data_IF_017062542571
#
_entry.id   IF_017062542571
#
_cell.length_a   1.000
_cell.length_b   1.000
_cell.length_c   1.000
_cell.angle_alpha   90.00
_cell.angle_beta   90.00
_cell.angle_gamma   90.00
#
_symmetry.space_group_name_H-M   'P 1'
#
loop_
_entity.id
_entity.type
_entity.pdbx_description
1 polymer ?
#
# COMPACT_ATOMS: atom_id res chain seq x y z
N UNK A 1 -26.46 51.14 -32.50
CA UNK A 1 -25.81 49.73 -32.51
C UNK A 1 -24.11 49.89 -31.59
N UNK A 2 -24.02 49.19 -30.82
CA UNK A 2 -22.48 48.54 -30.54
C UNK A 2 -22.69 47.16 -30.66
N UNK A 3 -21.64 46.39 -31.05
CA UNK A 3 -21.81 44.77 -31.20
C UNK A 3 -21.56 44.29 -29.73
N UNK A 4 -22.45 43.10 -30.03
CA UNK A 4 -21.94 42.07 -28.98
C UNK A 4 -20.44 40.83 -28.93
N UNK A 5 -20.30 41.22 -27.74
CA UNK A 5 -18.95 40.81 -27.27
C UNK A 5 -19.17 39.02 -27.26
N UNK A 6 -18.80 38.20 -28.59
CA UNK A 6 -18.98 36.60 -28.30
C UNK A 6 -16.86 36.74 -28.15
N UNK A 7 -17.22 36.15 -26.88
CA UNK A 7 -15.74 35.59 -26.26
C UNK A 7 -15.93 34.14 -26.74
N UNK A 8 -14.79 34.51 -27.75
CA UNK A 8 -14.22 33.17 -28.29
C UNK A 8 -13.34 32.75 -27.51
N UNK A 9 -12.86 32.16 -26.92
CA UNK A 9 -12.44 30.37 -26.28
C UNK A 9 -11.49 29.92 -26.79
N UNK A 10 -10.89 30.29 -28.00
CA UNK A 10 -10.07 29.30 -28.55
C UNK A 10 -8.61 29.58 -28.74
N UNK A 11 -8.20 28.95 -27.32
CA UNK A 11 -6.98 28.70 -27.08
C UNK A 11 -6.65 28.03 -26.09
N UNK A 12 -6.69 25.92 -26.48
CA UNK A 12 -5.71 25.18 -25.70
C UNK A 12 -4.80 25.00 -26.36
N UNK A 13 -3.50 25.16 -26.18
CA UNK A 13 -2.00 24.86 -26.53
C UNK A 13 -2.44 23.37 -26.73
N UNK A 14 -1.81 23.20 -27.61
CA UNK A 14 -1.28 21.53 -28.53
C UNK A 14 0.11 21.31 -27.34
N UNK A 15 0.35 20.06 -26.65
CA UNK A 15 1.20 19.64 -26.36
C UNK A 15 2.22 18.97 -27.56
N UNK A 16 3.52 20.01 -27.71
CA UNK A 16 4.38 20.03 -28.48
C UNK A 16 4.73 18.54 -28.72
N UNK A 17 4.82 18.07 -29.87
CA UNK A 17 5.77 17.13 -30.84
C UNK A 17 7.37 17.78 -30.39
N UNK A 18 7.89 16.89 -29.85
CA UNK A 18 9.37 16.35 -29.75
C UNK A 18 9.76 15.79 -31.13
N UNK A 19 10.38 16.82 -31.98
CA UNK A 19 10.91 15.89 -33.26
C UNK A 19 12.17 15.85 -32.63
N UNK A 20 13.21 14.26 -33.12
CA UNK A 20 14.20 13.78 -32.07
C UNK A 20 15.24 14.21 -33.20
N UNK A 21 15.67 15.46 -33.27
CA UNK A 21 16.95 15.37 -34.03
C UNK A 21 18.06 14.42 -34.06
N UNK A 22 18.50 13.57 -34.41
CA UNK A 22 19.46 12.73 -34.55
C UNK A 22 20.96 13.57 -35.08
N UNK A 23 21.72 13.89 -34.20
CA UNK A 23 22.82 14.68 -34.55
C UNK A 23 24.30 13.19 -34.56
N UNK A 24 24.73 12.78 -35.99
CA UNK A 24 25.71 11.81 -36.09
C UNK A 24 26.87 12.87 -35.60
N UNK A 25 27.43 11.93 -34.61
CA UNK A 25 28.94 12.45 -34.63
C UNK A 25 30.14 12.17 -35.46
N UNK A 26 30.43 12.91 -36.25
CA UNK A 26 31.76 12.48 -36.55
C UNK A 26 32.72 13.09 -35.96
N UNK A 27 33.82 12.20 -35.98
CA UNK A 27 34.76 13.04 -35.09
C UNK A 27 36.41 13.25 -36.21
N UNK A 28 36.60 14.26 -36.31
CA UNK A 28 37.83 15.33 -36.75
C UNK A 28 38.94 15.74 -35.82
N UNK A 29 39.81 14.56 -36.19
CA UNK A 29 41.38 15.60 -35.15
C UNK A 29 41.91 16.23 -36.29
N UNK A 30 42.47 17.34 -35.85
CA UNK A 30 43.18 17.93 -35.89
C UNK A 30 44.47 18.71 -35.00
N UNK A 31 45.76 18.12 -35.24
CA UNK A 31 46.82 18.39 -34.43
C UNK A 31 47.09 20.10 -35.27
N UNK A 32 47.42 20.92 -34.08
CA UNK A 32 48.32 21.88 -34.25
C UNK A 32 49.56 21.94 -33.52
N UNK A 33 50.80 22.22 -34.26
CA UNK A 33 51.99 22.05 -34.01
C UNK A 33 52.50 23.56 -33.88
N UNK A 34 52.71 24.25 -32.89
CA UNK A 34 53.46 25.18 -32.94
C UNK A 34 55.51 25.27 -32.28
N UNK A 35 56.09 25.50 -33.29
CA UNK A 35 57.66 25.55 -32.54
C UNK A 35 57.58 27.33 -32.74
N UNK A 36 58.82 26.98 -31.46
CA UNK A 36 59.41 28.36 -31.12
C UNK A 36 60.58 28.54 -30.04
N UNK A 37 61.40 28.92 -30.48
CA UNK A 37 62.96 28.81 -31.18
C UNK A 37 63.46 28.78 -29.23
N UNK A 38 64.34 28.38 -29.08
CA UNK A 38 65.57 28.87 -28.06
C UNK A 38 66.58 30.33 -28.27
N UNK A 39 66.32 31.23 -27.19
CA UNK A 39 67.17 32.38 -27.24
C UNK A 39 67.45 32.39 -25.39
N UNK A 40 68.72 32.04 -24.81
CA UNK A 40 69.62 32.65 -23.75
C UNK A 40 69.28 33.80 -23.77
N UNK A 41 69.28 34.85 -22.55
CA UNK A 41 70.50 35.80 -22.14
C UNK A 41 69.67 36.06 -20.74
N UNK A 42 71.02 36.17 -19.74
CA UNK A 42 71.14 36.34 -18.22
C UNK A 42 70.82 38.03 -18.07
N UNK A 43 69.50 38.65 -17.34
CA UNK A 43 70.29 38.82 -16.14
C UNK A 43 69.30 39.29 -15.07
N UNK A 44 69.47 39.91 -13.96
CA UNK A 44 69.12 39.27 -12.54
C UNK A 44 68.11 40.70 -11.88
N UNK A 45 67.20 40.02 -11.43
CA UNK A 45 66.60 41.24 -10.38
C UNK A 45 65.61 40.67 -9.41
N UNK A 46 65.29 40.99 -7.92
CA UNK A 46 64.62 40.28 -6.89
C UNK A 46 63.52 39.91 -6.71
N UNK A 47 63.59 38.90 -5.43
CA UNK A 47 62.50 38.97 -4.84
C UNK A 47 60.95 39.53 -4.80
N UNK A 48 59.94 39.25 -4.75
CA UNK A 48 58.73 39.56 -3.86
C UNK A 48 57.50 38.00 -4.21
N UNK A 49 56.97 37.69 -3.63
CA UNK A 49 55.61 37.41 -3.29
C UNK A 49 54.68 37.02 -3.75
N UNK A 50 54.48 35.51 -4.14
CA UNK A 50 52.72 35.13 -4.07
C UNK A 50 52.24 34.13 -4.86
N UNK A 51 51.80 33.07 -4.55
CA UNK A 51 50.90 32.45 -4.89
C UNK A 51 50.18 32.29 -6.27
N UNK A 52 50.72 31.43 -6.78
CA UNK A 52 50.00 30.33 -7.97
C UNK A 52 48.80 30.02 -7.60
N UNK A 53 47.72 30.38 -7.96
CA UNK A 53 46.15 30.16 -7.89
C UNK A 53 45.85 28.40 -7.73
N UNK A 54 45.46 27.89 -6.86
CA UNK A 54 45.66 26.38 -6.79
C UNK A 54 43.94 26.40 -7.71
N UNK A 55 44.58 24.95 -8.97
CA UNK A 55 43.38 24.74 -9.76
C UNK A 55 42.04 24.46 -8.73
N UNK A 56 40.85 25.27 -9.80
CA UNK A 56 39.84 25.33 -9.17
C UNK A 56 39.25 24.50 -8.91
N UNK A 57 38.41 23.99 -7.06
CA UNK A 57 38.04 22.35 -7.41
C UNK A 57 36.79 22.14 -8.35
N UNK A 58 36.62 21.11 -8.93
CA UNK A 58 35.71 21.01 -9.73
C UNK A 58 34.86 20.39 -8.87
N UNK A 59 34.14 21.20 -7.85
CA UNK A 59 32.78 21.07 -7.16
C UNK A 59 31.91 20.96 -8.70
N UNK A 60 31.58 20.13 -8.99
CA UNK A 60 30.23 19.55 -10.43
C UNK A 60 29.21 20.02 -9.81
N UNK A 61 28.57 21.21 -10.14
CA UNK A 61 27.53 21.36 -9.24
C UNK A 61 26.43 20.90 -9.74
N UNK A 62 25.96 20.07 -9.23
CA UNK A 62 24.80 19.09 -9.79
C UNK A 62 23.68 20.20 -9.65
N UNK A 63 22.90 20.13 -10.39
CA UNK A 63 21.38 21.19 -10.08
C UNK A 63 20.60 20.22 -9.29
N UNK A 64 19.77 21.39 -7.87
CA UNK A 64 19.36 20.86 -7.06
C UNK A 64 18.49 19.67 -6.93
N UNK A 65 17.95 19.52 -8.52
CA UNK A 65 16.94 18.46 -8.71
C UNK A 65 17.55 16.89 -9.18
N UNK A 66 18.77 17.39 -9.82
CA UNK A 66 19.83 15.94 -9.97
C UNK A 66 20.59 15.78 -9.15
N UNK A 67 20.69 15.27 -8.22
CA UNK A 67 21.87 14.65 -7.56
C UNK A 67 22.31 13.67 -8.13
N UNK A 68 23.92 13.25 -7.55
CA UNK A 68 24.79 12.54 -8.02
C UNK A 68 23.98 10.99 -8.00
N UNK A 69 23.62 9.66 -8.59
CA UNK A 69 22.91 8.65 -8.10
C UNK A 69 23.88 7.68 -8.71
N UNK A 70 23.56 6.60 -8.25
CA UNK A 70 24.48 5.09 -9.19
C UNK A 70 24.33 4.90 -10.00
N UNK A 71 23.03 4.97 -10.67
CA UNK A 71 22.66 5.00 -11.92
C UNK A 71 22.31 6.02 -12.25
N UNK A 72 22.70 6.18 -13.70
CA UNK A 72 21.97 7.55 -14.53
C UNK A 72 20.67 7.84 -14.49
N UNK A 73 19.91 8.75 -14.33
CA UNK A 73 18.35 9.18 -14.05
C UNK A 73 17.49 8.89 -15.33
N UNK A 74 18.06 9.43 -16.47
CA UNK A 74 17.63 9.58 -17.51
C UNK A 74 17.25 7.77 -18.32
N UNK A 75 17.58 6.86 -17.49
CA UNK A 75 17.19 5.46 -18.06
C UNK A 75 16.29 4.81 -17.39
N UNK A 76 15.31 4.77 -17.95
CA UNK A 76 13.50 4.18 -17.62
C UNK A 76 13.77 3.13 -16.33
N UNK A 77 15.02 2.50 -16.35
CA UNK A 77 15.46 2.04 -15.00
C UNK A 77 15.28 2.26 -13.98
N UNK A 78 15.86 2.95 -14.03
CA UNK A 78 16.43 4.13 -12.60
C UNK A 78 15.00 5.19 -12.23
N UNK A 79 13.98 5.54 -13.41
CA UNK A 79 12.85 6.01 -13.17
C UNK A 79 11.37 5.04 -12.83
N UNK A 80 11.85 3.96 -13.28
CA UNK A 80 10.74 2.43 -12.66
C UNK A 80 11.13 2.23 -10.99
N UNK A 81 12.44 2.38 -10.62
CA UNK A 81 12.72 2.21 -9.29
C UNK A 81 12.34 2.99 -8.27
N UNK A 82 12.59 4.33 -9.17
CA UNK A 82 11.52 5.40 -8.26
C UNK A 82 10.50 5.49 -8.12
N UNK A 83 9.86 5.37 -9.24
CA UNK A 83 8.32 4.83 -9.14
C UNK A 83 8.05 3.98 -8.07
N UNK A 84 8.59 2.97 -8.12
CA UNK A 84 8.17 1.47 -7.16
C UNK A 84 8.50 1.94 -5.67
N UNK A 85 9.32 2.61 -5.76
CA UNK A 85 9.55 3.48 -4.23
C UNK A 85 8.66 4.36 -3.48
N UNK A 86 8.43 5.14 -4.11
CA UNK A 86 7.47 5.89 -3.71
C UNK A 86 6.23 5.11 -3.56
N UNK A 87 5.94 4.00 -4.71
CA UNK A 87 4.71 3.16 -4.20
C UNK A 87 4.57 2.29 -3.28
N UNK A 88 5.63 1.57 -3.04
CA UNK A 88 5.53 1.06 -1.89
C UNK A 88 5.90 1.79 -0.33
N UNK A 89 6.28 3.15 -0.30
CA UNK A 89 6.15 4.49 1.03
C UNK A 89 4.98 4.90 0.78
N UNK A 90 4.08 5.20 0.22
CA UNK A 90 2.89 5.48 -0.36
C UNK A 90 1.67 5.03 0.20
N UNK A 91 2.01 3.61 -0.49
CA UNK A 91 0.48 2.71 -0.40
C UNK A 91 0.99 1.47 0.67
N UNK A 92 -0.06 1.33 1.54
CA UNK A 92 0.81 1.15 2.59
C UNK A 92 0.08 -0.96 2.24
N UNK A 93 -1.25 -0.60 1.70
CA UNK A 93 -1.75 -1.94 1.36
C UNK A 93 -1.89 -2.36 0.11
N UNK A 94 -1.24 -3.65 -0.83
CA UNK A 94 -0.74 -3.50 -1.98
C UNK A 94 -1.04 -5.29 -2.02
N UNK A 95 -1.98 -5.76 -3.24
CA UNK A 95 -2.06 -6.92 -3.71
C UNK A 95 -1.31 -7.75 -4.70
N UNK A 96 -0.54 -8.63 -5.01
CA UNK A 96 0.03 -8.73 -6.01
C UNK A 96 -0.10 -10.27 -6.28
N UNK A 97 -0.46 -9.87 -7.72
CA UNK A 97 -1.09 -10.67 -8.66
C UNK A 97 -0.05 -11.75 -9.90
N UNK A 98 -0.40 -12.58 -10.23
CA UNK A 98 0.80 -13.48 -11.36
C UNK A 98 -0.40 -13.20 -12.34
N UNK A 99 -0.34 -12.70 -13.73
CA UNK A 99 -0.88 -12.49 -14.56
C UNK A 99 -0.59 -13.24 -15.95
N UNK A 100 -1.29 -14.38 -16.09
CA UNK A 100 -0.67 -15.31 -16.97
C UNK A 100 -1.58 -14.74 -18.67
N UNK A 101 -0.47 -14.18 -19.42
CA UNK A 101 -0.91 -13.57 -21.10
C UNK A 101 -2.31 -13.09 -20.97
N UNK A 102 -2.50 -12.02 -20.08
CA UNK A 102 -3.63 -11.25 -20.56
C UNK A 102 -3.06 -10.13 -21.87
N UNK A 103 -4.47 -10.05 -22.53
CA UNK A 103 -4.70 -9.15 -23.57
C UNK A 103 -4.89 -7.77 -22.84
N UNK A 104 -4.87 -6.81 -23.97
CA UNK A 104 -5.05 -5.27 -23.23
C UNK A 104 -6.81 -4.95 -23.53
N UNK A 105 -8.16 -5.83 -23.93
CA UNK A 105 -9.37 -5.85 -24.07
C UNK A 105 -9.18 -6.99 -22.28
N UNK A 106 -8.96 -7.31 -22.29
CA UNK A 106 -8.90 -8.24 -20.90
C UNK A 106 -8.86 -7.13 -19.52
N UNK A 107 -7.96 -6.29 -19.56
CA UNK A 107 -6.77 -5.72 -18.89
C UNK A 107 -8.22 -4.53 -18.78
N UNK A 108 -8.92 -3.96 -19.90
CA UNK A 108 -9.32 -2.82 -19.64
C UNK A 108 -10.79 -3.12 -19.05
N UNK A 109 -11.21 -4.58 -19.53
CA UNK A 109 -12.30 -5.12 -18.85
C UNK A 109 -12.22 -5.32 -17.28
N UNK A 110 -11.36 -6.07 -17.03
CA UNK A 110 -11.12 -5.89 -15.85
C UNK A 110 -11.29 -4.36 -14.76
N UNK A 111 -10.37 -3.69 -15.53
CA UNK A 111 -10.04 -2.41 -14.35
C UNK A 111 -11.42 -1.88 -14.53
N UNK A 112 -12.49 -1.86 -15.07
CA UNK A 112 -13.88 -1.19 -15.54
C UNK A 112 -14.01 -1.71 -14.21
N UNK A 113 -14.77 -2.91 -14.36
CA UNK A 113 -15.39 -3.88 -13.25
C UNK A 113 -14.84 -3.46 -12.06
N UNK A 114 -13.41 -3.39 -11.58
CA UNK A 114 -13.03 -3.23 -10.40
C UNK A 114 -13.33 -1.64 -10.30
N UNK A 115 -13.10 -0.83 -11.13
CA UNK A 115 -13.08 0.85 -10.76
C UNK A 115 -15.58 0.93 -10.13
N UNK A 116 -16.03 0.47 -11.13
CA UNK A 116 -17.38 0.15 -10.92
C UNK A 116 -17.75 -0.27 -9.35
N UNK A 117 -17.35 -1.31 -8.56
CA UNK A 117 -17.61 -1.84 -7.45
C UNK A 117 -16.49 -0.79 -6.61
N UNK A 118 -15.38 -0.53 -6.83
CA UNK A 118 -14.90 0.23 -5.61
C UNK A 118 -15.76 1.91 -5.21
N UNK A 119 -16.34 2.35 -6.54
CA UNK A 119 -17.49 3.39 -6.51
C UNK A 119 -18.28 3.05 -5.62
N UNK A 120 -19.31 1.38 -5.72
CA UNK A 120 -20.00 1.18 -4.84
C UNK A 120 -20.07 1.17 -3.58
N UNK A 121 -18.89 1.08 -2.73
CA UNK A 121 -18.25 0.72 -1.84
C UNK A 121 -17.94 2.05 -1.30
N UNK A 122 -17.61 3.05 -1.65
CA UNK A 122 -17.40 4.67 -1.85
C UNK A 122 -18.95 5.45 -1.49
N UNK A 123 -19.89 4.78 -2.50
CA UNK A 123 -21.40 4.90 -2.49
C UNK A 123 -21.88 4.64 -1.21
N UNK A 124 -21.41 3.69 -0.47
CA UNK A 124 -21.94 2.77 0.66
C UNK A 124 -21.53 3.46 2.17
N UNK A 125 -20.37 3.31 1.32
CA UNK A 125 -19.61 4.48 3.17
C UNK A 125 -19.94 5.99 3.10
N UNK A 126 -20.07 6.32 1.78
CA UNK A 126 -21.09 7.82 2.00
C UNK A 126 -22.12 8.07 2.47
N UNK A 127 -23.12 7.16 2.27
CA UNK A 127 -24.27 6.46 2.84
C UNK A 127 -24.26 6.34 4.38
N UNK A 128 -23.38 5.75 4.55
CA UNK A 128 -23.10 5.37 6.11
C UNK A 128 -22.21 6.52 6.92
N UNK A 129 -22.33 7.60 6.32
CA UNK A 129 -21.81 8.76 7.05
C UNK A 129 -20.61 8.83 7.77
N UNK A 130 -19.48 7.87 6.63
CA UNK A 130 -18.06 7.96 7.03
C UNK A 130 -17.21 9.26 6.36
N UNK A 131 -16.87 9.95 7.05
CA UNK A 131 -15.84 10.94 5.93
C UNK A 131 -14.50 10.33 5.57
N UNK A 132 -14.57 9.25 5.12
CA UNK A 132 -13.15 8.63 4.88
C UNK A 132 -13.18 9.60 3.30
N UNK A 133 -11.94 9.86 2.79
CA UNK A 133 -12.24 10.62 1.00
C UNK A 133 -12.30 9.13 -0.15
N UNK A 134 -12.49 9.68 -1.35
CA UNK A 134 -13.02 8.78 -2.24
C UNK A 134 -11.40 7.59 -2.16
N UNK A 135 -11.68 6.29 -2.08
CA UNK A 135 -10.49 5.81 -2.45
C UNK A 135 -10.17 5.21 -3.80
N UNK A 136 -11.58 4.68 -4.36
CA UNK A 136 -11.72 4.08 -5.64
C UNK A 136 -11.04 4.87 -7.06
N UNK A 137 -10.96 6.02 -6.96
CA UNK A 137 -10.03 6.63 -8.46
C UNK A 137 -8.34 6.48 -8.05
N UNK A 138 -8.10 6.23 -6.74
CA UNK A 138 -6.74 6.04 -6.14
C UNK A 138 -6.17 5.09 -6.37
N UNK A 139 -7.29 3.85 -6.44
CA UNK A 139 -6.72 2.43 -6.87
C UNK A 139 -6.45 1.93 -8.25
N UNK A 140 -5.20 1.21 -8.49
CA UNK A 140 -4.66 1.39 -9.62
C UNK A 140 -4.31 -0.55 -9.54
N UNK A 141 -4.33 -0.75 -10.77
CA UNK A 141 -4.11 -2.66 -11.16
C UNK A 141 -3.07 -2.08 -12.34
N UNK A 142 -1.76 -2.19 -11.68
CA UNK A 142 -0.37 -1.92 -12.84
C UNK A 142 0.30 -3.47 -12.92
N UNK A 143 1.12 -3.54 -14.24
CA UNK A 143 1.95 -4.52 -14.31
C UNK A 143 3.17 -3.65 -13.59
N UNK A 144 4.09 -4.76 -13.42
CA UNK A 144 5.62 -4.59 -12.50
C UNK A 144 6.30 -5.24 -13.46
N UNK A 145 7.59 -4.45 -13.61
CA UNK A 145 9.00 -4.93 -13.69
C UNK A 145 9.53 -5.58 -12.41
N UNK A 146 9.24 -6.93 -12.03
CA UNK A 146 9.54 -7.75 -11.22
C UNK A 146 10.75 -7.59 -10.56
N UNK A 147 12.02 -7.21 -11.30
CA UNK A 147 13.48 -7.53 -11.17
C UNK A 147 13.85 -6.07 -10.09
N UNK A 148 12.89 -5.24 -10.56
CA UNK A 148 13.26 -3.41 -10.17
C UNK A 148 12.66 -3.06 -8.95
N UNK A 149 11.21 -3.92 -9.36
CA UNK A 149 10.08 -4.06 -7.76
C UNK A 149 11.11 -4.57 -6.79
N UNK A 150 11.49 -5.76 -6.86
CA UNK A 150 12.30 -5.97 -6.23
C UNK A 150 13.89 -5.52 -5.27
N UNK A 151 14.33 -5.04 -6.39
CA UNK A 151 15.48 -3.47 -5.79
C UNK A 151 14.53 -3.02 -4.97
N UNK A 152 13.59 -2.24 -5.28
CA UNK A 152 12.84 -1.29 -4.57
C UNK A 152 12.81 -1.62 -3.29
N UNK A 153 11.96 -2.78 -3.41
CA UNK A 153 11.32 -3.79 -1.64
C UNK A 153 12.75 -3.13 -0.88
N UNK A 154 14.05 -3.98 -1.03
CA UNK A 154 15.33 -4.11 -1.14
C UNK A 154 15.51 -2.62 -0.12
N UNK A 155 15.32 -1.16 -1.01
CA UNK A 155 15.45 0.15 -0.91
C UNK A 155 14.49 1.04 0.22
N UNK A 156 13.63 0.02 0.29
CA UNK A 156 12.36 0.86 1.07
C UNK A 156 12.39 0.07 2.45
N UNK A 157 13.00 -1.27 2.59
CA UNK A 157 12.82 -1.99 3.74
C UNK A 157 14.15 -1.88 4.27
N UNK A 158 15.04 -1.60 3.92
CA UNK A 158 16.60 -1.98 5.02
C UNK A 158 17.41 -0.84 4.46
N UNK A 159 17.20 0.46 3.72
CA UNK A 159 18.16 1.91 4.04
C UNK A 159 17.08 2.26 5.02
N UNK A 160 17.74 2.97 5.98
CA UNK A 160 17.44 4.14 6.94
C UNK A 160 18.54 4.98 6.78
N UNK A 161 18.01 6.57 6.24
CA UNK A 161 19.34 7.31 6.27
C UNK A 161 20.12 7.74 7.34
N UNK A 162 21.05 7.94 7.57
CA UNK A 162 22.06 7.82 8.52
C UNK A 162 22.44 7.49 9.25
N UNK A 163 22.04 5.96 9.73
CA UNK A 163 22.72 4.81 10.19
C UNK A 163 23.68 3.97 9.06
N UNK A 164 23.57 4.24 7.77
CA UNK A 164 24.69 2.97 7.56
C UNK A 164 25.70 3.16 7.36
N UNK A 165 26.62 2.12 8.26
CA UNK A 165 28.00 1.74 8.14
C UNK A 165 27.42 0.07 7.22
N UNK A 166 27.95 0.59 5.62
CA UNK A 166 27.65 -0.80 4.93
C UNK A 166 28.77 -2.03 5.17
N UNK A 167 27.95 -3.20 5.97
CA UNK A 167 28.68 -3.74 5.91
C UNK A 167 29.12 -4.95 5.00
N UNK A 168 29.60 -5.96 4.48
CA UNK A 168 30.23 -7.12 3.50
C UNK A 168 30.32 -6.11 1.88
N UNK A 169 30.20 -6.87 0.80
CA UNK A 169 30.53 -6.48 -0.51
C UNK A 169 30.23 -5.17 -0.78
N UNK A 170 28.94 -4.48 0.15
CA UNK A 170 28.29 -3.14 -0.15
C UNK A 170 30.11 -2.17 0.14
N UNK A 171 31.27 -1.99 1.16
CA UNK A 171 32.01 -1.57 1.24
C UNK A 171 32.78 -0.71 0.57
N UNK A 172 33.33 -1.83 -0.67
CA UNK A 172 33.50 -0.86 -1.88
C UNK A 172 32.99 0.08 -2.80
N UNK A 173 31.08 0.19 -2.53
CA UNK A 173 30.58 1.22 -3.18
C UNK A 173 30.35 2.08 -2.10
N UNK A 174 30.59 1.60 -1.02
CA UNK A 174 30.27 2.79 0.06
C UNK A 174 31.48 3.73 0.09
N UNK A 175 32.52 3.38 0.10
CA UNK A 175 33.84 4.13 0.34
C UNK A 175 33.73 5.47 -1.00
N UNK A 176 33.12 5.31 -2.22
CA UNK A 176 32.79 6.27 -2.77
C UNK A 176 31.28 7.16 -2.89
N UNK A 177 30.88 7.00 -2.07
CA UNK A 177 29.35 7.10 -1.66
C UNK A 177 29.53 8.23 -0.39
N UNK A 178 28.53 9.41 -0.81
CA UNK A 178 28.52 10.65 0.09
C UNK A 178 27.28 10.12 1.59
N UNK A 179 27.90 10.25 2.81
CA UNK A 179 26.78 9.80 3.08
C UNK A 179 25.69 10.96 3.86
N UNK A 180 25.87 12.13 3.09
CA UNK A 180 24.86 13.20 2.92
C UNK A 180 23.74 12.70 2.27
N UNK A 181 23.91 11.72 1.23
CA UNK A 181 22.84 12.08 0.21
C UNK A 181 21.61 10.70 0.21
N UNK A 182 20.62 11.18 1.00
CA UNK A 182 19.10 10.63 1.31
C UNK A 182 18.49 9.60 0.18
N UNK A 183 18.69 9.98 -0.77
CA UNK A 183 17.84 9.63 -1.85
C UNK A 183 17.67 8.01 -2.61
N UNK A 184 17.23 7.25 -2.97
CA UNK A 184 16.82 5.84 -3.44
C UNK A 184 18.05 5.63 -4.36
N UNK A 185 18.25 6.14 -5.19
CA UNK A 185 19.27 6.13 -6.36
C UNK A 185 20.78 6.59 -5.99
N UNK A 186 20.89 6.48 -4.68
CA UNK A 186 22.00 6.87 -4.03
C UNK A 186 23.08 5.67 -3.79
N UNK A 187 24.58 6.30 -4.30
CA UNK A 187 25.29 4.91 -3.81
C UNK A 187 25.54 4.19 -2.49
N UNK A 188 25.13 5.36 -1.69
CA UNK A 188 24.61 5.29 -0.22
C UNK A 188 23.49 3.83 -0.33
N UNK A 189 22.63 4.10 -0.66
CA UNK A 189 21.38 3.66 -0.49
C UNK A 189 22.05 1.43 -1.56
N UNK A 190 22.29 2.27 -2.62
CA UNK A 190 22.56 0.62 -3.37
C UNK A 190 23.87 -0.05 -2.43
N UNK A 191 24.85 0.65 -2.21
CA UNK A 191 25.71 -0.30 -1.22
C UNK A 191 25.17 -0.87 0.46
N UNK A 192 24.03 0.09 1.01
CA UNK A 192 23.21 -1.16 2.01
C UNK A 192 22.73 -2.11 1.59
N UNK A 193 22.29 -1.89 0.70
CA UNK A 193 21.00 -3.28 -0.51
C UNK A 193 21.69 -4.55 -0.55
N UNK A 194 22.84 -4.40 -1.14
CA UNK A 194 23.87 -5.52 -1.80
C UNK A 194 23.65 -6.73 -1.50
N UNK A 195 23.92 -6.65 -0.24
CA UNK A 195 24.44 -8.17 0.92
C UNK A 195 22.52 -8.24 1.07
N UNK A 196 21.44 -7.90 0.93
CA UNK A 196 19.90 -8.44 0.74
C UNK A 196 19.61 -9.01 -0.05
N UNK A 197 20.11 -9.32 -1.46
CA UNK A 197 19.58 -9.50 -2.39
C UNK A 197 19.21 -11.08 -2.10
N UNK A 198 18.04 -11.20 -2.41
CA UNK A 198 17.05 -12.37 -1.85
C UNK A 198 16.73 -12.77 -0.61
N UNK A 199 16.82 -11.58 -0.28
CA UNK A 199 16.53 -11.96 1.77
C UNK A 199 15.29 -11.47 2.04
N UNK A 200 14.89 -10.89 1.05
CA UNK A 200 13.30 -10.44 1.57
C UNK A 200 12.02 -11.55 1.35
N UNK A 201 10.98 -11.71 2.31
CA UNK A 201 10.01 -12.43 2.38
C UNK A 201 9.38 -12.41 1.04
N UNK A 202 8.96 -11.42 -0.02
CA UNK A 202 7.99 -11.40 -0.88
C UNK A 202 8.81 -12.11 -2.07
N UNK A 203 10.83 -12.22 -2.33
CA UNK A 203 11.62 -12.74 -3.03
C UNK A 203 10.88 -13.96 -3.57
N UNK A 204 10.57 -14.40 -3.26
CA UNK A 204 10.73 -15.42 -3.87
C UNK A 204 9.03 -15.92 -4.34
N UNK A 205 8.59 -14.89 -4.13
CA UNK A 205 6.97 -14.69 -4.78
C UNK A 205 7.27 -13.88 -5.96
N UNK A 206 8.27 -12.99 -5.98
CA UNK A 206 8.65 -12.05 -7.09
C UNK A 206 9.15 -12.99 -8.61
N UNK A 207 8.71 -14.26 -8.62
CA UNK A 207 9.23 -14.51 -9.88
C UNK A 207 8.18 -14.20 -11.31
N UNK A 208 8.34 -14.14 -12.17
CA UNK A 208 7.74 -14.43 -13.42
C UNK A 208 6.98 -12.92 -13.43
N UNK A 209 5.88 -12.83 -14.21
CA UNK A 209 4.81 -11.82 -14.69
C UNK A 209 3.87 -11.32 -13.79
N UNK A 210 4.31 -10.27 -12.89
CA UNK A 210 3.31 -9.81 -12.19
C UNK A 210 2.79 -8.63 -12.13
N UNK A 211 1.20 -8.44 -11.64
CA UNK A 211 0.74 -6.83 -11.30
C UNK A 211 0.29 -6.82 -10.20
N UNK A 212 0.43 -5.54 -9.81
CA UNK A 212 0.02 -5.07 -8.04
C UNK A 212 -0.86 -4.40 -8.48
N UNK A 213 -1.99 -4.37 -7.25
CA UNK A 213 -3.45 -3.92 -6.85
C UNK A 213 -2.77 -3.04 -6.00
N UNK A 214 -2.45 -1.83 -5.58
CA UNK A 214 -1.85 -0.62 -4.83
C UNK A 214 -3.40 0.17 -4.03
N UNK A 215 -3.59 -0.23 -2.93
CA UNK A 215 -4.39 0.91 -1.78
C UNK A 215 -3.95 2.00 -1.24
N UNK A 216 -4.34 3.51 -1.46
CA UNK A 216 -3.47 3.80 -0.34
C UNK A 216 -3.75 3.70 0.94
N UNK A 217 -4.99 3.60 1.44
CA UNK A 217 -5.18 3.27 2.54
C UNK A 217 -5.51 2.13 3.02
N UNK A 218 -5.47 1.64 4.28
CA UNK A 218 -5.93 0.47 4.44
C UNK A 218 -7.49 0.21 4.71
N UNK A 219 -8.47 -0.24 4.08
CA UNK A 219 -9.53 -0.05 4.11
C UNK A 219 -10.44 -1.86 3.10
N UNK A 220 -10.80 -2.64 4.75
CA UNK A 220 -11.02 -4.23 4.67
C UNK A 220 -12.07 -3.97 3.01
N UNK A 221 -13.34 -2.78 3.48
CA UNK A 221 -14.15 -3.17 2.48
C UNK A 221 -14.08 -3.03 1.31
N UNK A 222 -13.14 -1.95 0.94
CA UNK A 222 -12.40 -1.75 -0.58
C UNK A 222 -11.50 -3.04 -1.39
N UNK A 223 -11.11 -4.02 0.23
CA UNK A 223 -10.25 -5.06 -0.42
C UNK A 223 -10.81 -6.51 -0.19
N UNK A 224 -12.18 -6.56 0.58
CA UNK A 224 -13.47 -7.30 0.37
C UNK A 224 -13.99 -7.37 -1.57
N UNK A 225 -14.37 -6.36 -1.82
CA UNK A 225 -15.02 -5.91 -2.51
C UNK A 225 -14.37 -6.23 -4.12
N UNK A 226 -12.84 -5.76 -3.86
CA UNK A 226 -11.45 -6.27 -4.73
C UNK A 226 -11.32 -7.84 -5.12
N UNK A 227 -11.33 -8.55 -3.93
CA UNK A 227 -11.16 -10.04 -3.92
C UNK A 227 -12.45 -10.50 -4.32
N UNK A 228 -13.84 -9.85 -4.11
CA UNK A 228 -14.68 -10.64 -4.62
C UNK A 228 -14.85 -10.44 -6.05
N UNK A 229 -14.36 -9.89 -6.69
CA UNK A 229 -13.74 -9.53 -8.52
C UNK A 229 -12.94 -10.59 -8.97
N UNK A 230 -11.60 -10.03 -8.54
CA UNK A 230 -10.67 -10.97 -8.62
C UNK A 230 -10.23 -12.48 -8.05
N UNK A 231 -10.73 -12.95 -6.71
CA UNK A 231 -10.36 -13.89 -6.85
C UNK A 231 -11.31 -14.64 -5.93
N UNK A 232 -12.69 -14.54 -6.47
CA UNK A 232 -14.13 -15.57 -5.93
C UNK A 232 -13.76 -16.63 -5.26
N UNK A 233 -13.88 -16.65 -3.35
CA UNK A 233 -13.48 -17.93 -2.77
C UNK A 233 -15.19 -17.99 -2.06
N UNK A 234 -16.66 -18.83 -2.46
CA UNK A 234 -17.14 -18.92 -1.90
C UNK A 234 -16.82 -20.13 -0.35
N UNK A 235 -17.72 -19.89 0.65
CA UNK A 235 -18.20 -18.90 1.53
C UNK A 235 -18.25 -17.77 1.63
N UNK A 236 -16.97 -17.21 1.69
CA UNK A 236 -16.12 -16.24 2.45
C UNK A 236 -16.60 -14.91 1.54
N UNK A 237 -15.89 -14.59 0.45
CA UNK A 237 -16.26 -14.05 -0.99
C UNK A 237 -16.88 -14.42 -2.02
N UNK A 238 -18.31 -14.55 -1.92
CA UNK A 238 -19.15 -14.86 -3.36
C UNK A 238 -18.61 -14.36 -4.41
N UNK A 239 -18.77 -14.56 -5.25
CA UNK A 239 -19.03 -13.54 -6.38
C UNK A 239 -20.40 -12.83 -6.86
N UNK A 240 -20.40 -11.42 -7.40
CA UNK A 240 -21.20 -10.93 -7.36
C UNK A 240 -22.22 -11.55 -8.52
N UNK A 241 -23.52 -11.62 -8.26
CA UNK A 241 -24.81 -12.34 -9.05
C UNK A 241 -24.59 -11.77 -10.44
N UNK A 242 -25.19 -12.81 -11.07
CA UNK A 242 -25.10 -11.91 -12.84
C UNK A 242 -26.06 -10.51 -13.19
N UNK A 243 -27.36 -10.75 -11.89
CA UNK A 243 -28.04 -9.67 -11.88
C UNK A 243 -27.64 -8.09 -11.52
N UNK A 244 -26.87 -8.45 -10.46
CA UNK A 244 -26.49 -6.99 -9.66
C UNK A 244 -25.22 -6.97 -10.12
N UNK A 245 -24.31 -7.50 -11.31
CA UNK A 245 -23.33 -7.36 -12.49
C UNK A 245 -22.87 -7.55 -13.14
N UNK A 246 -23.64 -7.47 -14.60
CA UNK A 246 -23.40 -8.15 -15.74
C UNK A 246 -22.78 -8.15 -16.56
N UNK A 247 -21.62 -7.24 -16.18
CA UNK A 247 -20.37 -6.61 -16.91
C UNK A 247 -19.39 -7.65 -16.66
N UNK A 248 -19.27 -8.29 -15.63
CA UNK A 248 -18.76 -9.44 -14.66
C UNK A 248 -18.87 -10.58 -15.35
N UNK A 249 -19.90 -10.87 -16.07
CA UNK A 249 -19.87 -12.66 -17.01
C UNK A 249 -19.64 -11.90 -18.30
N UNK A 250 -19.10 -10.81 -18.81
CA UNK A 250 -18.34 -10.78 -20.11
C UNK A 250 -17.47 -11.82 -20.13
N UNK A 251 -17.19 -12.11 -22.03
CA UNK A 251 -16.12 -13.10 -22.10
C UNK A 251 -14.87 -12.67 -22.32
N UNK A 252 -14.98 -11.17 -22.61
CA UNK A 252 -13.18 -10.83 -22.34
C UNK A 252 -12.67 -10.95 -20.76
N UNK A 253 -13.74 -10.46 -19.64
CA UNK A 253 -13.67 -9.99 -18.23
C UNK A 253 -12.96 -11.64 -17.96
N UNK A 254 -14.22 -12.55 -17.95
CA UNK A 254 -14.29 -14.17 -17.31
C UNK A 254 -12.70 -14.67 -17.85
N UNK A 255 -12.68 -14.47 -19.20
CA UNK A 255 -11.29 -15.20 -19.82
C UNK A 255 -9.83 -14.38 -19.12
N UNK A 256 -10.26 -12.79 -19.11
CA UNK A 256 -8.90 -12.77 -17.96
C UNK A 256 -8.94 -13.06 -16.55
N UNK A 257 -10.06 -12.93 -15.74
CA UNK A 257 -10.05 -13.28 -14.64
C UNK A 257 -9.34 -14.57 -14.29
N UNK A 258 -9.71 -15.92 -14.90
CA UNK A 258 -9.06 -16.87 -15.13
C UNK A 258 -7.58 -17.09 -14.74
N UNK A 259 -7.17 -16.03 -15.55
CA UNK A 259 -5.57 -15.82 -16.03
C UNK A 259 -4.89 -15.38 -14.60
N UNK A 260 -5.57 -14.63 -13.63
CA UNK A 260 -5.31 -13.70 -12.70
C UNK A 260 -4.99 -14.95 -11.63
N UNK A 261 -3.99 -15.00 -10.86
CA UNK A 261 -3.75 -15.50 -9.45
C UNK A 261 -3.36 -14.62 -8.76
N UNK A 262 -4.07 -14.57 -7.50
CA UNK A 262 -3.52 -14.29 -6.23
C UNK A 262 -2.39 -15.19 -6.05
N UNK A 263 -1.20 -14.02 -5.61
CA UNK A 263 0.06 -14.69 -5.19
C UNK A 263 -0.40 -14.54 -3.30
N UNK A 264 -0.18 -13.05 -2.77
CA UNK A 264 0.64 -12.83 -1.88
C UNK A 264 -0.23 -11.16 -1.61
N UNK A 265 0.02 -10.72 -0.53
CA UNK A 265 -0.55 -9.59 -0.27
C UNK A 265 0.54 -8.75 0.93
N UNK A 266 1.03 -7.46 0.63
CA UNK A 266 1.23 -6.70 1.78
C UNK A 266 0.88 -5.80 2.43
N UNK A 267 0.53 -5.93 3.52
CA UNK A 267 0.02 -4.64 4.46
C UNK A 267 0.46 -4.38 5.66
N UNK A 268 1.15 -2.79 5.41
CA UNK A 268 1.63 -2.18 6.33
C UNK A 268 3.06 -2.58 6.65
N UNK A 269 3.49 -3.59 5.34
CA UNK A 269 4.95 -3.34 5.68
C UNK A 269 5.44 -5.13 5.56
N UNK A 270 4.26 -5.70 6.59
CA UNK A 270 4.62 -7.40 6.63
C UNK A 270 3.70 -8.02 5.31
N UNK A 271 3.75 -9.04 5.07
CA UNK A 271 3.48 -9.86 3.96
C UNK A 271 2.34 -11.19 4.66
N UNK A 272 1.90 -11.06 3.47
CA UNK A 272 0.52 -11.74 3.75
C UNK A 272 0.35 -13.14 2.93
N UNK A 273 -0.13 -14.20 3.06
CA UNK A 273 -0.58 -15.36 2.30
C UNK A 273 -1.93 -15.36 2.19
N UNK A 274 -2.49 -15.72 0.70
CA UNK A 274 -4.10 -15.80 0.30
C UNK A 274 -4.87 -15.54 1.13
N UNK A 275 -4.98 -16.92 2.20
CA UNK A 275 -5.57 -17.12 3.13
C UNK A 275 -5.73 -15.76 4.10
N UNK A 276 -4.41 -15.33 4.76
CA UNK A 276 -4.21 -14.08 5.57
C UNK A 276 -4.88 -12.90 4.94
N UNK A 277 -4.39 -12.52 3.64
CA UNK A 277 -5.39 -11.90 3.30
C UNK A 277 -6.68 -11.75 2.86
N UNK A 278 -7.61 -12.93 2.82
CA UNK A 278 -8.93 -13.08 2.90
C UNK A 278 -9.62 -12.82 4.20
N UNK A 279 -8.31 -13.31 5.52
CA UNK A 279 -8.83 -12.96 6.56
C UNK A 279 -8.76 -11.58 6.43
N UNK A 280 -7.91 -10.59 6.35
CA UNK A 280 -8.06 -9.41 6.36
C UNK A 280 -9.06 -8.54 5.78
N UNK A 281 -9.33 -8.84 4.51
CA UNK A 281 -11.02 -8.73 3.55
C UNK A 281 -12.16 -9.36 4.53
N UNK A 282 -12.48 -10.14 5.21
CA UNK A 282 -13.15 -10.91 6.01
C UNK A 282 -13.79 -9.79 7.27
N UNK A 283 -12.60 -8.90 7.60
CA UNK A 283 -12.79 -7.86 9.01
C UNK A 283 -14.07 -6.65 8.62
N UNK A 284 -15.19 -7.29 9.37
CA UNK A 284 -16.48 -6.13 9.36
C UNK A 284 -16.24 -4.79 10.13
N UNK A 285 -16.93 -4.36 9.45
CA UNK A 285 -16.70 -2.89 10.23
C UNK A 285 -15.29 -1.74 9.74
N UNK A 286 -14.21 -2.08 9.03
CA UNK A 286 -12.95 -1.49 9.11
C UNK A 286 -11.80 -1.23 10.49
N UNK A 287 -11.33 -0.63 9.94
CA UNK A 287 -10.82 0.21 11.11
C UNK A 287 -11.73 0.90 12.49
N UNK A 288 -12.79 1.31 11.98
CA UNK A 288 -13.80 1.76 13.08
C UNK A 288 -14.01 0.42 13.72
N UNK A 289 -14.37 -0.42 13.66
CA UNK A 289 -14.75 -2.08 13.38
C UNK A 289 -13.71 -2.69 14.78
N UNK A 290 -12.13 -2.33 14.29
CA UNK A 290 -11.19 -3.04 14.98
C UNK A 290 -11.03 -1.62 16.38
N UNK A 291 -11.48 -0.57 15.99
CA UNK A 291 -11.22 0.37 17.07
C UNK A 291 -12.48 0.09 18.36
N UNK A 292 -13.54 -0.42 17.65
CA UNK A 292 -14.43 0.02 18.68
C UNK A 292 -14.65 -2.18 18.91
N UNK A 293 -13.77 -2.52 18.73
CA UNK A 293 -13.60 -4.02 19.43
C UNK A 293 -12.41 -3.66 20.37
N UNK A 294 -11.41 -3.27 20.27
CA UNK A 294 -10.28 -2.28 21.36
C UNK A 294 -11.24 -1.54 22.33
N UNK A 295 -12.17 -0.58 22.30
CA UNK A 295 -12.65 0.06 23.28
C UNK A 295 -13.61 -1.03 23.74
N UNK A 296 -14.06 -2.24 23.34
CA UNK A 296 -15.06 -3.02 24.07
C UNK A 296 -14.52 -4.01 24.80
N UNK A 297 -12.82 -4.31 24.24
CA UNK A 297 -11.85 -5.08 25.12
C UNK A 297 -11.64 -4.15 25.82
N UNK A 298 -11.35 -3.37 25.82
CA UNK A 298 -11.03 -2.34 27.38
C UNK A 298 -11.53 -1.63 28.46
N UNK A 299 -13.52 -1.62 27.72
CA UNK A 299 -14.42 -1.86 28.48
C UNK A 299 -14.95 -3.07 29.37
N UNK A 300 -14.58 -4.62 28.66
CA UNK A 300 -14.95 -5.33 29.04
C UNK A 300 -13.78 -5.67 30.13
N UNK A 301 -12.60 -5.46 30.23
CA UNK A 301 -11.67 -5.52 31.27
C UNK A 301 -12.39 -4.96 32.51
N UNK A 302 -12.52 -3.51 31.97
CA UNK A 302 -13.03 -2.58 33.55
C UNK A 302 -14.59 -2.88 33.90
N UNK A 303 -15.86 -3.77 33.13
CA UNK A 303 -16.62 -4.49 33.76
C UNK A 303 -16.06 -5.96 34.05
N UNK A 304 -15.22 -6.37 34.25
CA UNK A 304 -14.79 -8.03 34.82
C UNK A 304 -14.59 -7.81 35.85
N UNK A 305 -13.67 -6.55 36.05
CA UNK A 305 -13.51 -6.32 37.84
C UNK A 305 -15.25 -5.65 38.25
N UNK A 306 -15.71 -5.28 37.68
CA UNK A 306 -16.94 -4.37 38.14
C UNK A 306 -17.87 -5.93 38.89
N UNK A 307 -17.78 -6.54 37.59
CA UNK A 307 -19.07 -7.56 38.00
C UNK A 307 -18.79 -8.88 39.07
N UNK A 308 -17.07 -8.41 39.30
CA UNK A 308 -16.70 -9.37 40.01
C UNK A 308 -16.88 -9.02 41.63
N UNK A 309 -17.06 -7.76 41.54
CA UNK A 309 -17.49 -6.97 42.89
C UNK A 309 -18.66 -7.14 43.34
N UNK A 310 -19.40 -6.96 42.20
CA UNK A 310 -20.82 -7.21 42.27
C UNK A 310 -21.36 -8.65 42.09
N UNK A 311 -20.65 -9.16 41.92
CA UNK A 311 -21.18 -10.89 42.19
C UNK A 311 -21.15 -10.94 43.61
N UNK A 312 -20.32 -10.23 44.68
CA UNK A 312 -20.15 -10.55 46.07
C UNK A 312 -21.43 -10.59 46.58
N UNK A 313 -22.00 -8.64 46.18
CA UNK A 313 -23.23 -8.29 46.40
C UNK A 313 -24.40 -9.17 46.11
N UNK A 314 -24.52 -9.76 44.63
CA UNK A 314 -25.71 -10.95 43.99
C UNK A 314 -25.85 -11.47 44.72
N UNK A 315 -24.68 -12.69 44.99
CA UNK A 315 -24.56 -13.95 45.90
C UNK A 315 -25.01 -13.70 47.16
N UNK A 316 -25.23 -12.36 48.48
CA UNK A 316 -25.49 -12.45 49.27
C UNK A 316 -27.15 -12.01 48.84
N UNK A 317 -27.34 -11.15 48.51
CA UNK A 317 -28.55 -10.77 47.73
C UNK A 317 -29.59 -12.04 47.73
N UNK A 318 -28.92 -12.89 46.92
CA UNK A 318 -29.70 -13.85 46.41
C UNK A 318 -30.11 -14.96 47.32
N UNK A 319 -29.35 -14.91 48.13
CA UNK A 319 -29.13 -15.69 49.56
C UNK A 319 -30.13 -14.98 50.40
N UNK A 320 -30.41 -14.21 50.56
CA UNK A 320 -31.33 -13.56 51.60
C UNK A 320 -32.82 -13.79 51.07
N UNK A 321 -32.75 -13.40 49.67
CA UNK A 321 -33.94 -13.50 48.73
C UNK A 321 -34.11 -14.65 48.92
N UNK A 322 -34.07 -15.89 48.81
CA UNK A 322 -33.83 -17.46 48.76
C UNK A 322 -34.69 -17.39 50.01
N UNK A 323 -34.31 -17.34 51.28
CA UNK A 323 -34.26 -16.98 52.47
C UNK A 323 -35.58 -16.44 52.89
N UNK A 324 -36.11 -14.89 52.50
CA UNK A 324 -37.42 -14.72 51.96
C UNK A 324 -38.19 -15.49 51.65
N UNK A 325 -37.99 -15.86 50.52
CA UNK A 325 -38.92 -16.68 49.71
C UNK A 325 -39.68 -18.15 50.61
N UNK A 326 -38.61 -18.58 51.04
CA UNK A 326 -38.59 -19.63 51.99
C UNK A 326 -39.73 -19.75 53.23
N UNK A 327 -39.45 -18.47 53.87
CA UNK A 327 -40.41 -17.85 54.74
C UNK A 327 -41.47 -17.73 54.35
N UNK A 328 -41.46 -16.71 53.34
CA UNK A 328 -42.50 -16.64 52.31
C UNK A 328 -43.46 -17.89 52.10
N UNK A 329 -43.16 -18.55 51.75
CA UNK A 329 -43.83 -20.36 51.17
C UNK A 329 -44.17 -20.89 52.40
N UNK A 330 -43.12 -20.92 53.69
CA UNK A 330 -43.83 -22.11 54.98
C UNK A 330 -45.05 -20.91 55.72
N UNK A 331 -44.56 -19.40 55.68
CA UNK A 331 -46.03 -18.73 56.23
C UNK A 331 -47.29 -18.97 55.05
N UNK A 332 -47.30 -19.01 53.97
CA UNK A 332 -48.11 -19.71 52.92
C UNK A 332 -48.64 -20.49 53.71
N UNK A 333 -48.30 -22.05 53.85
CA UNK A 333 -48.56 -22.69 54.35
C UNK A 333 -49.45 -23.95 53.57
N UNK A 334 -49.87 -24.99 53.68
CA UNK A 334 -50.67 -26.07 52.46
C UNK A 334 -52.03 -25.91 52.01
N UNK A 335 -52.06 -24.50 52.66
CA UNK A 335 -53.74 -24.50 52.22
C UNK A 335 -54.28 -23.35 50.66
N UNK A 336 -53.03 -23.25 49.77
CA UNK A 336 -53.02 -23.26 48.11
C UNK A 336 -52.31 -24.24 47.10
N UNK A 337 -51.95 -25.21 47.93
CA UNK A 337 -51.32 -25.98 46.52
C UNK A 337 -52.53 -27.20 46.61
N UNK A 338 -53.78 -27.16 47.57
CA UNK A 338 -55.11 -27.69 47.49
C UNK A 338 -55.83 -27.48 46.72
N UNK A 339 -55.88 -25.69 46.22
CA UNK A 339 -57.01 -25.00 45.06
C UNK A 339 -56.43 -25.36 43.62
N UNK A 340 -54.85 -25.87 43.18
CA UNK A 340 -54.53 -25.71 41.77
C UNK A 340 -54.92 -27.21 41.20
N UNK A 341 -54.97 -28.38 42.07
CA UNK A 341 -54.92 -29.66 41.60
C UNK A 341 -56.28 -30.17 41.70
N UNK A 342 -57.53 -29.42 42.17
CA UNK A 342 -58.65 -29.54 41.88
C UNK A 342 -59.72 -29.45 41.35
N UNK A 343 -58.81 -27.88 40.17
CA UNK A 343 -59.83 -27.83 38.94
C UNK A 343 -59.42 -28.62 37.72
N UNK A 344 -58.98 -29.47 37.67
CA UNK A 344 -58.17 -29.92 35.95
C UNK A 344 -58.76 -31.64 36.42
N UNK A 345 -59.50 -32.35 36.99
CA UNK A 345 -60.16 -33.39 36.92
C UNK A 345 -61.76 -34.12 36.87
N UNK A 346 -62.49 -32.72 36.81
CA UNK A 346 -63.74 -33.09 36.58
C UNK A 346 -64.36 -32.74 35.33
N UNK A 347 -64.00 -33.21 34.15
CA UNK A 347 -64.39 -33.00 32.81
C UNK A 347 -63.81 -34.18 32.02
N UNK A 348 -64.07 -35.25 32.27
CA UNK A 348 -63.88 -36.30 31.57
C UNK A 348 -64.77 -37.79 31.85
N UNK A 349 -66.04 -37.95 32.07
CA UNK A 349 -66.75 -38.68 31.74
C UNK A 349 -68.34 -38.48 31.61
N UNK A 350 -68.64 -38.18 30.75
CA UNK A 350 -70.04 -38.48 30.48
C UNK A 350 -70.27 -37.92 28.79
N UNK A 351 -70.87 -39.39 28.64
CA UNK A 351 -71.49 -39.27 26.81
C UNK A 351 -70.88 -39.14 25.83
#
# INVERSE_FOLDING_TARGET
MPPRLRLSVSLLLHPLRHEILVHSRRYAGTAAAAAATTSTINQSFQSNSASSPPPPPVIAAYPKYQLPSHRRPEFRKSQLHRQYASLLRTTPLILIFQHNNLQSVEWAGIRRELTKVLQKVDEANAAAGRPEPPIAPLVQLKIIQTSIFEAALRVVDFFRPGETVPRGPGKIAAAKANPKLTHDLSRTAYAAVLDKKGKHDLSNILVGPIAVLSFPHVSPEHLKAALTILAPKPPQFPAPGRRANPGLYDLPVQAGLKKLILLAARVEGKVFDQDQTRWVGGIEGGMTGLRSQLVSLLQGAGASITTTLDAAGKSLYLTLESRRSVLEEEQKGPESDAKSEVEGKTDASKE
#
